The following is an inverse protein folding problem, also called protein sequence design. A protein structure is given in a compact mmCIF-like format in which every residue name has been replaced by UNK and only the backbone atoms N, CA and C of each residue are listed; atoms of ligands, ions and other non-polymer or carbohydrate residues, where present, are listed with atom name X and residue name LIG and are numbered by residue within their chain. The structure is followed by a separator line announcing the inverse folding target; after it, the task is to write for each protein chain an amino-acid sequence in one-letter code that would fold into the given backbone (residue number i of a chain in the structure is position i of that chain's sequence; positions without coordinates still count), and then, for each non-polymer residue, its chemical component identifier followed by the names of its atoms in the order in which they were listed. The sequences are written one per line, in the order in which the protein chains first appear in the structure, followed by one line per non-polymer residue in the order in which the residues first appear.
data_IF_187195048380
#
_entry.id   IF_187195048380
#
_cell.length_a   1.000
_cell.length_b   1.000
_cell.length_c   1.000
_cell.angle_alpha   90.00
_cell.angle_beta   90.00
_cell.angle_gamma   90.00
#
_symmetry.space_group_name_H-M   'P 1'
#
loop_
_entity.id
_entity.type
_entity.pdbx_description
1 polymer ?
#
# COMPACT_ATOMS: atom_id res chain seq x y z
N UNK A 1 -5.36 -22.48 20.62
CA UNK A 1 -5.08 -21.29 19.92
C UNK A 1 -5.31 -21.69 18.29
N UNK A 2 -6.47 -21.43 17.40
CA UNK A 2 -6.09 -22.05 15.73
C UNK A 2 -4.92 -20.66 15.36
N UNK A 3 -3.68 -21.72 14.70
CA UNK A 3 -3.18 -20.45 13.97
C UNK A 3 -3.07 -19.40 12.83
N UNK A 4 -2.87 -18.09 13.15
CA UNK A 4 -3.14 -17.24 12.14
C UNK A 4 -2.95 -17.90 10.17
N UNK A 5 -4.45 -17.84 9.54
CA UNK A 5 -4.71 -18.67 7.93
C UNK A 5 -4.28 -17.75 6.95
N UNK A 6 -4.62 -16.01 7.55
CA UNK A 6 -4.64 -15.21 6.35
C UNK A 6 -3.54 -13.98 6.48
N UNK A 7 -2.16 -14.49 7.39
CA UNK A 7 -1.44 -13.76 7.32
C UNK A 7 -0.93 -12.93 5.91
N UNK A 8 -0.06 -11.87 6.11
CA UNK A 8 0.66 -11.08 4.98
C UNK A 8 1.74 -10.53 5.20
N UNK A 9 2.79 -10.52 4.23
CA UNK A 9 2.23 -10.30 2.86
C UNK A 9 2.77 -11.69 2.38
N UNK A 10 2.28 -12.04 1.33
CA UNK A 10 2.23 -13.49 0.55
C UNK A 10 2.99 -13.23 -0.81
N UNK A 11 3.72 -14.16 -1.33
CA UNK A 11 3.96 -14.42 -2.79
C UNK A 11 2.94 -14.79 -3.80
N UNK A 12 2.64 -13.74 -4.83
CA UNK A 12 2.06 -13.81 -6.15
C UNK A 12 2.48 -14.68 -6.52
N UNK A 13 2.41 -15.82 -7.09
CA UNK A 13 2.54 -16.83 -8.16
C UNK A 13 1.45 -16.80 -8.97
N UNK A 14 2.38 -16.32 -10.14
CA UNK A 14 0.95 -15.94 -11.32
C UNK A 14 0.28 -17.16 -11.73
N UNK A 15 0.76 -18.14 -11.84
CA UNK A 15 0.33 -19.46 -12.15
C UNK A 15 -1.02 -20.36 -11.45
N UNK A 16 -0.78 -19.42 -10.04
CA UNK A 16 -2.16 -19.83 -8.86
C UNK A 16 -3.39 -19.47 -8.67
N UNK A 17 -2.96 -17.39 -9.85
CA UNK A 17 -3.71 -16.87 -9.97
C UNK A 17 -4.90 -16.92 -10.74
N UNK A 18 -6.02 -17.01 -10.20
CA UNK A 18 -7.29 -16.79 -10.86
C UNK A 18 -7.97 -15.69 -11.61
N UNK A 19 -8.16 -14.81 -12.64
CA UNK A 19 -8.71 -14.06 -13.40
C UNK A 19 -9.73 -14.09 -13.05
N UNK A 20 -10.54 -13.09 -13.05
CA UNK A 20 -12.10 -12.78 -12.37
C UNK A 20 -12.33 -11.24 -12.88
N UNK A 21 -12.13 -10.96 -13.92
CA UNK A 21 -12.52 -10.43 -14.63
C UNK A 21 -13.84 -9.61 -14.96
N UNK A 22 -15.23 -10.04 -14.15
CA UNK A 22 -16.24 -9.76 -13.57
C UNK A 22 -15.85 -8.79 -12.19
N UNK A 23 -15.13 -9.68 -11.30
CA UNK A 23 -14.98 -8.70 -10.12
C UNK A 23 -13.84 -7.60 -9.73
N UNK A 24 -12.88 -8.12 -10.51
CA UNK A 24 -11.30 -7.41 -10.48
C UNK A 24 -11.41 -6.69 -11.43
N UNK A 25 -12.27 -5.51 -11.56
CA UNK A 25 -12.23 -4.20 -12.65
C UNK A 25 -11.24 -3.66 -12.34
N UNK A 26 -10.20 -3.33 -12.87
CA UNK A 26 -9.05 -2.27 -12.87
C UNK A 26 -10.22 -0.67 -13.13
N UNK A 27 -10.60 -0.62 -14.01
CA UNK A 27 -12.12 0.53 -14.35
C UNK A 27 -12.83 0.82 -13.19
N UNK A 28 -12.99 0.40 -12.28
CA UNK A 28 -14.25 -0.01 -11.06
C UNK A 28 -13.53 0.07 -9.81
N UNK A 29 -12.14 -0.08 -10.10
CA UNK A 29 -11.35 0.77 -8.82
C UNK A 29 -11.09 2.11 -8.70
N UNK A 30 -11.71 2.97 -7.98
CA UNK A 30 -11.82 4.20 -7.68
C UNK A 30 -10.96 4.83 -6.54
N UNK A 31 -10.09 5.65 -6.69
CA UNK A 31 -9.71 6.49 -5.58
C UNK A 31 -10.13 7.79 -5.60
N UNK A 32 -11.15 7.69 -4.87
CA UNK A 32 -11.27 9.80 -5.19
C UNK A 32 -10.23 10.55 -4.24
N UNK A 33 -9.33 10.83 -4.81
CA UNK A 33 -8.69 12.05 -3.79
C UNK A 33 -9.32 13.13 -3.46
N UNK A 34 -9.47 14.05 -2.45
CA UNK A 34 -9.63 14.97 -2.36
C UNK A 34 -8.29 16.04 -1.81
N UNK A 35 -8.02 16.55 -2.52
CA UNK A 35 -6.66 17.55 -2.54
C UNK A 35 -7.04 18.60 -0.71
N UNK A 36 -5.75 18.03 -0.34
CA UNK A 36 -5.08 18.79 1.10
C UNK A 36 -5.86 17.76 2.31
N UNK A 37 -6.60 16.42 1.96
CA UNK A 37 -6.95 15.18 2.92
C UNK A 37 -5.27 15.00 3.39
N UNK A 38 -4.56 14.31 2.48
CA UNK A 38 -2.57 14.07 3.10
C UNK A 38 -2.36 15.84 3.80
N UNK A 39 -2.08 15.67 4.80
CA UNK A 39 -1.75 16.80 5.88
C UNK A 39 0.08 16.99 5.79
N UNK A 40 0.72 16.33 6.65
CA UNK A 40 1.90 16.14 6.84
C UNK A 40 2.42 14.51 6.73
N UNK A 41 3.64 14.47 7.10
CA UNK A 41 4.68 13.23 7.25
C UNK A 41 5.44 13.79 8.98
N UNK A 42 5.38 12.34 9.26
CA UNK A 42 6.00 12.43 10.41
C UNK A 42 7.04 11.25 9.82
N UNK A 43 8.40 11.04 10.84
CA UNK A 43 9.36 10.32 10.67
C UNK A 43 9.78 9.93 12.19
N UNK A 44 9.43 8.46 11.94
CA UNK A 44 9.69 7.36 13.41
C UNK A 44 10.53 6.30 13.15
N UNK A 45 11.35 6.00 13.98
CA UNK A 45 11.76 4.53 14.04
C UNK A 45 12.08 3.33 13.35
N UNK A 46 10.52 3.48 13.04
CA UNK A 46 9.92 2.35 11.69
C UNK A 46 9.58 2.76 10.42
N UNK A 47 10.00 4.00 10.01
CA UNK A 47 9.65 4.50 8.88
C UNK A 47 9.38 5.83 8.96
N UNK A 48 7.95 6.61 8.03
CA UNK A 48 7.54 7.45 7.38
C UNK A 48 5.62 6.86 7.59
N UNK A 49 5.04 8.50 7.91
CA UNK A 49 3.72 8.06 8.06
C UNK A 49 3.13 9.45 7.37
N UNK A 50 2.60 9.27 6.68
CA UNK A 50 1.65 9.62 6.03
C UNK A 50 0.21 10.25 6.60
N UNK A 51 0.24 11.42 7.47
CA UNK A 51 -1.08 11.66 7.89
C UNK A 51 -2.44 12.21 6.69
N UNK A 52 -2.94 11.94 7.52
CA UNK A 52 -4.79 12.89 6.82
C UNK A 52 -5.46 13.26 8.09
N UNK A 53 -5.97 14.36 7.37
CA UNK A 53 -7.09 15.34 8.02
C UNK A 53 -7.69 14.68 8.75
N UNK A 54 -8.52 14.52 10.30
CA UNK A 54 -9.38 14.32 10.98
C UNK A 54 -11.34 14.19 10.15
N UNK A 55 -11.28 14.94 9.61
CA UNK A 55 -12.75 14.77 8.83
C UNK A 55 -12.16 14.24 6.84
N UNK A 56 -11.59 13.39 6.72
CA UNK A 56 -10.81 12.50 5.38
C UNK A 56 -11.96 12.50 4.53
N UNK A 57 -12.02 13.09 3.28
CA UNK A 57 -12.95 12.87 2.40
C UNK A 57 -12.37 11.81 1.32
N UNK A 58 -11.30 11.26 1.55
CA UNK A 58 -10.64 10.59 0.03
C UNK A 58 -11.26 9.50 0.03
N UNK A 59 -11.70 8.71 -0.55
CA UNK A 59 -12.26 7.69 -0.16
C UNK A 59 -11.73 6.57 -1.28
N UNK A 60 -11.99 5.23 -1.39
CA UNK A 60 -11.73 4.03 -2.15
C UNK A 60 -13.01 2.83 -2.17
N UNK A 61 -13.17 3.10 -3.73
CA UNK A 61 -14.31 1.97 -3.68
C UNK A 61 -14.27 0.85 -5.09
N UNK A 62 -14.58 0.08 -4.92
CA UNK A 62 -14.15 -1.16 -5.71
C UNK A 62 -14.79 -2.21 -5.95
N UNK A 63 -15.15 -3.16 -7.22
CA UNK A 63 -16.24 -4.47 -7.19
C UNK A 63 -16.08 -5.34 -6.21
N UNK A 64 -14.85 -5.80 -6.37
CA UNK A 64 -14.36 -6.87 -5.07
C UNK A 64 -14.21 -6.33 -3.43
N UNK A 65 -14.40 -4.80 -3.41
CA UNK A 65 -14.97 -4.22 -2.23
C UNK A 65 -16.65 -5.02 -1.37
N UNK A 66 -16.74 -5.34 -0.26
CA UNK A 66 -17.90 -4.81 0.67
C UNK A 66 -18.44 -3.76 -0.20
N UNK A 67 -20.02 -3.39 -0.55
CA UNK A 67 -20.50 -2.20 -0.66
C UNK A 67 -20.69 -1.77 0.23
N UNK A 68 -19.30 -0.46 0.42
CA UNK A 68 -19.13 0.53 1.30
C UNK A 68 -17.93 1.67 0.81
N UNK A 69 -18.12 2.47 1.34
CA UNK A 69 -17.00 3.66 0.99
C UNK A 69 -16.18 3.59 2.17
N UNK A 70 -14.82 2.97 1.43
CA UNK A 70 -13.53 3.05 1.85
C UNK A 70 -12.63 4.23 2.51
N UNK A 71 -12.32 4.91 3.40
CA UNK A 71 -11.99 6.23 3.71
C UNK A 71 -10.26 6.16 4.07
N UNK A 72 -9.34 7.02 3.21
CA UNK A 72 -8.14 6.52 3.71
C UNK A 72 -7.65 7.28 5.34
N UNK A 73 -6.92 6.37 5.54
CA UNK A 73 -6.48 6.52 7.17
C UNK A 73 -5.21 6.86 7.02
N UNK A 74 -4.34 6.63 5.98
CA UNK A 74 -3.12 7.14 6.30
C UNK A 74 -2.41 6.21 4.94
N UNK A 75 -1.28 6.59 4.18
CA UNK A 75 -0.10 5.93 3.88
C UNK A 75 0.91 6.45 4.55
N UNK A 76 2.09 4.38 4.00
CA UNK A 76 3.02 4.20 4.38
C UNK A 76 3.95 3.60 3.36
N UNK A 77 5.57 3.38 3.70
CA UNK A 77 6.24 2.77 2.71
C UNK A 77 7.07 1.53 3.22
N UNK A 78 7.19 0.37 2.87
CA UNK A 78 8.29 -0.86 3.28
C UNK A 78 9.56 -0.55 1.77
N UNK A 79 10.68 -0.78 2.52
CA UNK A 79 12.00 -0.80 1.63
C UNK A 79 13.01 -1.20 2.50
N UNK A 80 13.85 -1.66 1.54
CA UNK A 80 15.32 -2.69 1.82
C UNK A 80 16.45 -1.90 1.81
N UNK A 81 17.71 -2.51 2.05
CA UNK A 81 19.03 -1.86 2.05
C UNK A 81 19.22 -1.65 0.83
N UNK A 82 18.73 -2.31 -0.54
CA UNK A 82 19.35 -1.63 -1.86
C UNK A 82 18.43 -1.94 -2.62
N UNK A 83 18.57 -1.81 -4.05
CA UNK A 83 17.62 -1.72 -5.01
C UNK A 83 17.06 -2.94 -5.43
N UNK A 84 17.34 -4.67 -5.12
CA UNK A 84 17.11 -5.27 -5.25
C UNK A 84 16.26 -6.56 -4.38
N UNK A 85 15.78 -5.67 -2.77
CA UNK A 85 14.75 -6.35 -1.76
C UNK A 85 14.50 -4.84 -1.15
N UNK A 86 13.05 -4.68 -0.78
CA UNK A 86 12.29 -4.38 0.15
C UNK A 86 10.69 -3.97 0.19
N UNK A 87 10.26 -4.78 -1.10
CA UNK A 87 8.97 -4.84 -1.04
C UNK A 87 8.96 -6.01 0.16
N UNK A 88 7.41 -6.22 0.51
CA UNK A 88 7.09 -6.97 1.31
C UNK A 88 6.19 -8.16 1.10
N UNK A 89 5.46 -7.95 -0.27
CA UNK A 89 5.16 -8.85 -1.00
C UNK A 89 6.51 -9.39 -2.19
N UNK A 90 6.03 -10.49 -3.12
CA UNK A 90 6.76 -10.80 -3.97
C UNK A 90 6.04 -11.46 -4.93
N UNK A 91 6.73 -10.90 -6.15
CA UNK A 91 6.24 -12.10 -7.35
C UNK A 91 6.82 -12.33 -8.20
N UNK A 92 6.52 -14.08 -8.74
CA UNK A 92 7.00 -14.95 -8.77
C UNK A 92 7.96 -15.07 -7.90
N UNK A 93 8.05 -15.28 -6.42
CA UNK A 93 9.48 -15.16 -5.09
C UNK A 93 10.13 -14.03 -5.27
N UNK A 94 10.13 -13.04 -6.19
CA UNK A 94 11.06 -11.78 -6.85
C UNK A 94 10.63 -10.79 -5.77
N UNK A 95 11.52 -10.17 -4.83
CA UNK A 95 11.56 -8.78 -3.85
C UNK A 95 11.64 -8.00 -5.43
N UNK A 96 10.76 -6.57 -4.46
CA UNK A 96 11.30 -5.57 -5.49
C UNK A 96 11.83 -4.71 -4.01
N UNK A 97 12.43 -3.39 -4.85
CA UNK A 97 12.98 -2.11 -4.32
C UNK A 97 12.11 -1.78 -2.67
N UNK A 98 11.04 -1.77 -2.81
CA UNK A 98 9.88 -0.99 -1.94
C UNK A 98 8.52 -1.42 -2.21
N UNK A 99 7.48 -1.24 -1.28
CA UNK A 99 6.27 -1.12 -1.87
C UNK A 99 5.64 -0.03 -0.71
N UNK A 100 4.56 0.66 -1.37
CA UNK A 100 3.97 2.10 -1.10
C UNK A 100 2.71 1.60 -0.28
N UNK A 101 1.84 1.64 0.95
CA UNK A 101 0.44 0.63 1.29
C UNK A 101 0.08 2.01 1.40
N UNK A 102 -1.40 2.31 1.01
CA UNK A 102 -2.47 2.83 1.06
C UNK A 102 -3.48 2.74 1.71
N UNK A 103 -3.64 2.98 2.94
CA UNK A 103 -4.54 2.11 4.67
C UNK A 103 -5.78 2.90 4.36
N UNK A 104 -6.96 1.97 3.75
CA UNK A 104 -8.18 2.55 3.62
C UNK A 104 -9.19 1.57 4.84
N UNK A 105 -9.79 2.60 5.41
CA UNK A 105 -10.88 1.48 6.65
C UNK A 105 -12.27 1.78 5.84
N UNK A 106 -13.10 0.82 6.41
CA UNK A 106 -14.60 0.56 6.07
C UNK A 106 -15.46 1.29 6.88
N UNK A 107 -15.77 2.50 6.28
CA UNK A 107 -16.77 3.10 6.90
C UNK A 107 -18.32 2.60 7.19
N UNK A 108 -18.81 1.30 6.91
CA UNK A 108 -19.40 0.88 7.67
C UNK A 108 -19.92 0.45 9.34
N UNK A 109 -17.84 0.43 9.75
CA UNK A 109 -17.89 0.76 11.30
C UNK A 109 -17.72 1.71 11.70
N UNK A 110 -17.58 2.25 13.09
CA UNK A 110 -18.04 3.61 13.63
C UNK A 110 -16.67 3.91 13.82
N UNK A 111 -15.61 3.56 13.63
CA UNK A 111 -14.18 3.76 13.93
C UNK A 111 -12.94 2.60 13.23
N UNK A 112 -12.06 3.43 13.16
CA UNK A 112 -10.56 2.90 12.36
C UNK A 112 -10.81 1.67 13.62
N UNK A 113 -10.80 1.92 14.55
CA UNK A 113 -9.98 1.00 15.67
C UNK A 113 -11.20 -0.15 15.81
N UNK A 114 -12.61 -0.41 15.42
CA UNK A 114 -13.60 -1.04 15.18
C UNK A 114 -13.13 -1.75 14.21
N UNK A 115 -12.99 -1.26 12.90
CA UNK A 115 -12.72 -1.91 11.49
C UNK A 115 -11.78 -2.50 12.08
N UNK A 116 -9.97 -2.69 12.28
CA UNK A 116 -9.44 -3.17 12.76
C UNK A 116 -9.35 -4.94 13.48
N UNK A 117 -10.93 -4.69 14.14
CA UNK A 117 -11.13 -6.02 14.55
C UNK A 117 -12.10 -6.78 13.70
N UNK A 118 -12.56 -6.41 12.34
CA UNK A 118 -13.52 -7.20 11.18
C UNK A 118 -12.65 -7.32 10.20
N UNK A 119 -13.23 -8.81 9.69
CA UNK A 119 -12.31 -9.62 8.61
C UNK A 119 -12.26 -8.64 7.36
N UNK A 120 -13.33 -7.64 7.18
CA UNK A 120 -13.23 -6.70 6.15
C UNK A 120 -13.25 -5.36 6.42
N UNK A 121 -12.49 -5.33 7.42
CA UNK A 121 -12.20 -3.63 7.81
C UNK A 121 -11.46 -2.80 7.67
N UNK A 122 -10.69 -3.19 6.29
CA UNK A 122 -9.85 -2.44 6.07
C UNK A 122 -9.45 -2.99 4.74
N UNK A 123 -8.97 -1.98 3.78
CA UNK A 123 -8.71 -1.90 2.05
C UNK A 123 -7.24 -1.64 2.19
N UNK A 124 -6.19 -1.98 1.30
CA UNK A 124 -4.90 -1.81 1.62
C UNK A 124 -4.75 -2.26 0.03
N UNK A 125 -4.39 -0.57 -0.41
CA UNK A 125 -3.88 -0.49 -2.06
C UNK A 125 -1.94 -0.70 -1.85
N UNK A 126 -1.61 -1.66 -2.63
CA UNK A 126 -0.11 -1.72 -2.22
C UNK A 126 0.49 -1.45 -4.07
N UNK A 127 1.54 -0.67 -3.49
CA UNK A 127 2.05 -0.20 -5.20
C UNK A 127 3.81 -1.00 -5.13
N UNK A 128 3.91 -1.66 -5.66
CA UNK A 128 5.51 -1.80 -5.70
C UNK A 128 6.13 -0.59 -6.42
N UNK A 129 7.20 -0.61 -5.72
CA UNK A 129 8.45 0.45 -6.47
C UNK A 129 9.74 -0.51 -6.60
N UNK A 130 10.43 -0.06 -8.21
CA UNK A 130 11.50 -0.51 -8.40
C UNK A 130 12.82 0.90 -8.65
N UNK A 131 14.16 0.33 -8.13
CA UNK A 131 14.84 1.24 -8.23
C UNK A 131 15.14 1.59 -9.37
N UNK A 132 15.20 2.74 -10.39
CA UNK A 132 15.06 2.65 -11.53
C UNK A 132 15.42 4.56 -12.21
N UNK A 133 14.51 4.83 -12.92
CA UNK A 133 14.71 6.41 -12.96
C UNK A 133 13.96 7.34 -12.14
N UNK A 134 14.78 8.89 -11.72
CA UNK A 134 13.99 9.44 -11.22
C UNK A 134 13.09 9.94 -11.50
N UNK A 135 11.82 9.84 -10.62
CA UNK A 135 10.21 9.51 -10.70
C UNK A 135 10.11 11.09 -9.79
N UNK A 136 9.35 12.06 -10.89
CA UNK A 136 9.02 13.85 -10.36
C UNK A 136 7.83 13.71 -9.56
N UNK A 137 6.82 12.59 -10.19
CA UNK A 137 5.63 12.01 -9.49
C UNK A 137 6.31 11.80 -7.53
N UNK A 138 7.14 11.29 -7.39
CA UNK A 138 7.50 11.24 -6.11
C UNK A 138 8.55 11.93 -5.56
N UNK A 139 8.91 13.26 -6.45
CA UNK A 139 9.15 14.42 -5.61
C UNK A 139 9.40 14.90 -4.73
N UNK A 140 8.00 15.81 -4.46
CA UNK A 140 6.97 15.49 -3.04
C UNK A 140 7.25 15.23 -2.04
N UNK A 141 6.34 13.79 -1.92
CA UNK A 141 6.50 13.03 -1.05
C UNK A 141 7.64 12.66 -0.59
N UNK A 142 9.20 12.55 -1.34
CA UNK A 142 10.49 12.33 -0.54
C UNK A 142 10.76 13.62 -0.11
N UNK A 143 10.95 14.68 -1.09
CA UNK A 143 11.33 16.04 -0.17
C UNK A 143 10.59 16.45 1.39
N UNK A 144 9.57 15.61 1.23
CA UNK A 144 8.72 16.11 2.44
C UNK A 144 9.45 14.99 3.82
N UNK A 145 9.74 14.17 3.57
CA UNK A 145 9.78 12.58 4.63
C UNK A 145 11.52 13.25 4.75
N UNK A 146 12.36 13.54 3.47
CA UNK A 146 13.63 13.73 4.17
C UNK A 146 13.81 14.93 4.94
N UNK A 147 13.03 15.81 5.00
CA UNK A 147 12.81 17.49 5.64
C UNK A 147 12.24 16.76 6.81
N UNK A 148 11.04 15.88 7.03
CA UNK A 148 10.88 15.16 8.19
C UNK A 148 11.81 14.53 9.03
N UNK A 149 12.75 14.02 8.21
CA UNK A 149 13.78 12.75 9.19
C UNK A 149 14.24 13.75 9.99
N UNK A 150 14.85 13.20 11.46
CA UNK A 150 15.37 14.44 12.25
C UNK A 150 14.55 15.03 12.82
N UNK A 151 13.39 15.57 12.56
CA UNK A 151 12.65 16.52 12.96
C UNK A 151 11.73 15.90 13.98
N UNK A 152 11.22 16.51 15.25
CA UNK A 152 10.03 16.51 16.23
C UNK A 152 8.99 16.84 15.85
N UNK A 153 8.98 17.68 14.96
CA UNK A 153 7.26 18.20 13.99
C UNK A 153 6.94 17.38 13.22
N UNK A 154 5.54 17.23 12.92
CA UNK A 154 5.26 17.10 11.52
C UNK A 154 5.70 17.61 10.58
N UNK A 155 6.00 17.57 9.09
CA UNK A 155 6.25 18.44 8.15
C UNK A 155 4.82 18.46 7.45
N UNK A 156 4.31 19.60 6.83
CA UNK A 156 3.20 19.65 5.80
C UNK A 156 3.42 18.95 4.93
N UNK A 157 2.75 18.62 4.08
CA UNK A 157 2.45 17.99 2.65
C UNK A 157 2.23 19.18 2.17
N UNK A 158 3.15 19.31 0.60
CA UNK A 158 3.34 20.39 -0.50
C UNK A 158 1.26 20.10 -0.86
N UNK A 159 1.51 21.69 -1.13
CA UNK A 159 -0.25 22.46 -1.09
C UNK A 159 -0.87 22.01 -2.65
N UNK A 160 0.00 21.57 -3.39
CA UNK A 160 -0.06 20.60 -5.08
C UNK A 160 0.14 18.68 -5.18
N UNK A 161 0.17 18.67 -3.54
CA UNK A 161 0.57 17.16 -3.56
C UNK A 161 -0.96 16.56 -4.14
N UNK A 162 -0.68 15.32 -5.11
CA UNK A 162 -1.66 14.75 -5.36
C UNK A 162 -1.60 13.09 -5.28
N UNK A 163 -2.27 12.41 -4.60
CA UNK A 163 -1.92 10.71 -4.07
C UNK A 163 -2.04 10.09 -5.15
N UNK A 164 -3.10 10.10 -6.28
CA UNK A 164 -2.64 9.32 -7.65
C UNK A 164 -1.77 9.54 -8.12
N UNK A 165 -0.84 10.35 -7.99
CA UNK A 165 0.72 10.57 -8.70
C UNK A 165 1.38 9.79 -8.54
N UNK A 166 1.35 8.97 -7.09
CA UNK A 166 1.79 7.96 -6.84
C UNK A 166 1.64 6.12 -7.12
N UNK A 167 0.25 6.50 -7.67
CA UNK A 167 0.09 5.10 -8.39
C UNK A 167 0.59 4.79 -9.73
N UNK A 168 0.51 3.58 -10.40
CA UNK A 168 0.44 3.28 -11.77
C UNK A 168 0.18 4.41 -12.90
N UNK A 169 0.44 4.35 -14.16
CA UNK A 169 -0.65 5.24 -14.86
C UNK A 169 -1.61 4.36 -15.00
N UNK A 170 -3.05 5.32 -15.61
CA UNK A 170 -4.42 4.19 -15.50
C UNK A 170 -4.20 2.95 -16.08
N UNK A 171 -3.75 2.95 -17.50
CA UNK A 171 -3.67 2.08 -18.61
C UNK A 171 -2.91 0.41 -17.85
N UNK A 172 -2.14 1.18 -16.77
CA UNK A 172 -1.74 0.27 -16.45
C UNK A 172 -1.75 0.05 -14.81
N UNK A 173 -3.13 -0.11 -14.14
CA UNK A 173 -3.79 -0.08 -13.31
C UNK A 173 -4.25 -1.79 -12.84
N UNK A 174 -3.64 -2.77 -13.61
CA UNK A 174 -3.41 -4.29 -13.49
C UNK A 174 -3.57 -4.34 -12.23
N UNK A 175 -4.34 -5.54 -11.39
CA UNK A 175 -4.10 -5.65 -9.93
C UNK A 175 -4.50 -6.92 -9.51
N UNK A 176 -3.28 -7.39 -8.38
CA UNK A 176 -4.53 -8.87 -7.48
C UNK A 176 -5.06 -8.35 -6.51
N UNK A 177 -5.70 -9.23 -5.81
CA UNK A 177 -6.58 -9.08 -4.83
C UNK A 177 -7.10 -10.19 -4.04
N UNK A 178 -6.89 -10.13 -2.78
CA UNK A 178 -6.99 -11.33 -1.69
C UNK A 178 -7.02 -10.93 -0.19
N UNK A 179 -7.87 -11.90 0.69
CA UNK A 179 -7.72 -11.34 2.07
C UNK A 179 -6.79 -12.14 2.98
N UNK A 180 -6.32 -11.15 3.49
CA UNK A 180 -5.06 -11.01 4.49
C UNK A 180 -4.87 -10.14 5.50
N UNK A 181 -4.32 -9.77 6.10
CA UNK A 181 -3.70 -9.00 7.58
C UNK A 181 -2.95 -7.51 7.45
N UNK A 182 -2.92 -6.76 8.25
CA UNK A 182 -1.80 -6.04 8.58
C UNK A 182 -0.51 -6.77 8.80
N UNK A 183 0.96 -6.35 8.43
CA UNK A 183 2.00 -6.43 8.20
C UNK A 183 2.74 -6.36 9.35
N UNK A 184 2.42 -5.37 9.89
CA UNK A 184 3.12 -4.91 11.52
C UNK A 184 2.03 -5.39 12.71
N UNK A 185 2.48 -5.72 13.72
CA UNK A 185 1.68 -5.94 15.06
C UNK A 185 0.41 -5.16 15.13
N UNK A 186 -0.57 -5.67 15.62
CA UNK A 186 -0.60 -7.01 15.85
C UNK A 186 -1.58 -7.80 15.02
N UNK A 187 -0.84 -7.81 13.75
CA UNK A 187 -0.87 -8.56 12.37
C UNK A 187 -2.48 -8.98 12.52
N UNK A 188 -3.70 -8.14 12.54
CA UNK A 188 -4.79 -8.08 12.46
C UNK A 188 -5.48 -8.84 10.83
N UNK A 189 -6.23 -9.85 11.08
CA UNK A 189 -6.41 -10.87 9.62
C UNK A 189 -7.76 -9.94 9.54
N UNK A 190 -7.96 -8.55 8.75
CA UNK A 190 -8.90 -7.34 8.70
C UNK A 190 -8.54 -6.83 7.35
N UNK A 191 -7.94 -7.56 6.58
CA UNK A 191 -7.39 -6.30 5.55
C UNK A 191 -7.96 -7.27 3.91
N UNK A 192 -8.58 -6.62 3.21
CA UNK A 192 -8.61 -6.85 1.77
C UNK A 192 -7.66 -6.19 1.15
N UNK A 193 -6.62 -6.96 0.42
CA UNK A 193 -5.39 -6.41 -0.42
C UNK A 193 -5.96 -5.88 -1.37
N UNK A 194 -5.21 -5.00 -2.41
CA UNK A 194 -5.45 -4.99 -3.78
C UNK A 194 -3.82 -4.23 -3.89
N UNK A 195 -3.19 -4.98 -4.76
CA UNK A 195 -1.84 -4.53 -5.07
C UNK A 195 -2.09 -4.46 -6.74
N UNK A 196 -1.48 -3.12 -7.23
CA UNK A 196 -1.27 -3.17 -8.38
C UNK A 196 0.34 -4.10 -8.65
N UNK A 197 0.47 -4.84 -10.50
CA UNK A 197 1.49 -5.30 -10.78
C UNK A 197 2.21 -4.82 -11.25
N UNK A 198 2.30 -3.73 -12.01
CA UNK A 198 2.99 -2.92 -12.75
C UNK A 198 3.84 -2.00 -11.28
N UNK A 199 5.08 -1.92 -11.27
CA UNK A 199 5.84 -1.55 -10.74
C UNK A 199 6.28 -0.12 -10.95
N UNK A 200 6.26 0.85 -9.87
CA UNK A 200 6.70 2.30 -10.09
C UNK A 200 7.99 2.18 -10.40
N UNK A 201 8.59 2.81 -11.11
CA UNK A 201 10.42 3.26 -11.13
C UNK A 201 10.69 4.83 -9.79
N UNK A 202 11.66 4.44 -9.07
CA UNK A 202 11.97 5.68 -8.23
C UNK A 202 13.67 5.35 -8.75
N UNK A 203 14.09 6.43 -8.38
CA UNK A 203 15.79 6.43 -8.58
C UNK A 203 16.12 6.02 -7.14
N UNK A 204 17.27 5.64 -7.33
CA UNK A 204 18.49 5.18 -6.31
C UNK A 204 18.63 6.28 -4.98
N UNK A 205 18.63 8.00 -5.39
CA UNK A 205 18.78 8.72 -4.47
C UNK A 205 17.36 8.72 -3.54
N UNK A 206 16.36 8.77 -4.29
CA UNK A 206 15.12 8.74 -3.92
C UNK A 206 15.15 7.77 -2.71
N UNK A 207 15.21 6.50 -3.07
CA UNK A 207 14.78 5.11 -2.33
C UNK A 207 16.13 5.65 -0.74
N UNK A 208 17.00 6.27 -1.34
CA UNK A 208 18.40 5.96 -0.27
C UNK A 208 17.77 7.08 0.86
N UNK A 209 17.13 8.30 0.56
CA UNK A 209 16.02 9.23 1.75
C UNK A 209 15.45 8.06 2.72
N UNK A 210 15.05 7.14 2.34
CA UNK A 210 14.10 5.84 3.12
C UNK A 210 15.13 5.30 3.97
N UNK A 211 15.89 4.63 3.10
CA UNK A 211 17.25 4.00 3.90
C UNK A 211 18.08 4.97 5.41
N UNK A 212 18.23 5.60 4.97
CA UNK A 212 18.52 7.00 5.51
C UNK A 212 17.86 6.68 7.33
N UNK A 213 16.93 6.63 6.98
CA UNK A 213 15.35 6.59 8.15
C UNK A 213 15.95 5.16 9.01
N UNK A 214 15.77 4.40 8.44
CA UNK A 214 16.12 3.00 8.96
C UNK A 214 16.69 2.17 7.98
N UNK A 215 17.57 0.67 7.93
CA UNK A 215 18.15 0.10 6.80
C UNK A 215 17.34 -0.38 5.87
N UNK A 216 15.92 -1.10 6.68
CA UNK A 216 14.88 -1.91 6.32
C UNK A 216 14.16 -2.01 7.36
N UNK A 217 12.59 -2.28 6.43
CA UNK A 217 11.18 -2.02 7.56
C UNK A 217 10.11 -2.76 6.98
N UNK A 218 10.47 -4.04 6.41
CA UNK A 218 9.71 -5.06 5.70
C UNK A 218 9.50 -6.49 6.34
N UNK A 219 8.69 -6.83 6.39
CA UNK A 219 8.33 -7.93 6.60
C UNK A 219 8.33 -9.50 5.62
N UNK A 220 8.81 -10.64 5.98
CA UNK A 220 8.93 -11.47 4.95
C UNK A 220 7.84 -12.14 4.58
N UNK A 221 7.33 -12.92 3.63
CA UNK A 221 5.99 -13.42 2.85
C UNK A 221 5.73 -14.98 3.88
N UNK A 222 3.90 -14.66 4.07
CA UNK A 222 4.07 -15.58 4.95
C UNK A 222 3.43 -16.67 3.78
N UNK A 223 3.15 -17.95 4.37
CA UNK A 223 2.18 -19.05 3.85
C UNK A 223 0.77 -18.63 3.72
N UNK A 224 0.58 -18.98 2.08
CA UNK A 224 -0.65 -18.53 1.61
C UNK A 224 -1.53 -19.54 1.60
N UNK A 225 -1.65 -20.62 3.19
CA UNK A 225 -2.78 -21.55 3.53
C UNK A 225 -3.60 -22.04 2.36
N UNK A 226 -3.89 -21.95 1.00
CA UNK A 226 -4.55 -22.09 0.19
C UNK A 226 -5.49 -21.27 -0.09
N UNK A 227 -5.19 -19.98 0.55
CA UNK A 227 -6.16 -18.80 0.08
C UNK A 227 -6.12 -18.51 -1.61
N UNK A 228 -7.26 -17.96 -2.16
CA UNK A 228 -7.66 -17.81 -3.39
C UNK A 228 -6.71 -16.41 -3.72
N UNK A 229 -6.44 -16.29 -4.66
CA UNK A 229 -5.68 -15.05 -5.18
C UNK A 229 -6.32 -14.59 -6.39
N UNK A 230 -7.37 -13.44 -6.62
CA UNK A 230 -7.92 -12.91 -7.67
C UNK A 230 -7.25 -11.87 -8.60
N UNK A 231 -7.47 -11.95 -10.06
CA UNK A 231 -6.65 -10.94 -10.56
C UNK A 231 -7.91 -10.35 -11.83
N UNK A 232 -7.47 -8.82 -12.26
CA UNK A 232 -7.72 -8.45 -12.97
C UNK A 232 -7.40 -8.32 -14.96
N UNK A 233 -6.20 -9.33 -14.40
CA UNK A 233 -5.31 -9.64 -15.48
C UNK A 233 -5.26 -11.19 -15.89
N UNK A 234 -4.74 -11.57 -16.89
CA UNK A 234 -3.85 -12.96 -16.74
C UNK A 234 -3.15 -12.68 -16.61
N UNK A 235 -2.10 -13.50 -15.99
CA UNK A 235 -0.70 -13.53 -15.71
C UNK A 235 -0.03 -14.77 -17.16
N UNK A 236 0.39 -14.54 -17.64
CA UNK A 236 1.29 -15.40 -19.21
C UNK A 236 2.35 -15.95 -18.31
#
# INVERSE_FOLDING_TARGET
MASAQRQSPIDIIGRDVCCDEEVCRADALNIDYKPGDCVDVIVNEGGFLVNVKRHCATSLTANHLPPAKFELAQFHAHWGCNGKEGSEHTLNGKKLSGEVHFVFWNTNYASFGEAIQQPDGLAVVGVFLKEGKYNDNYHGLIDTVRKATGNVTPIAMPKDFHLEQLLPPVDKRDFVTYLGSLTTPPFNECVIWTLFTEPIEVSYGQLNVLRNIIPSNHRACQDRCGREIRSSHNFN
#
